data_IF_914467922176
#
_entry.id   IF_914467922176
#
_cell.length_a   1.000
_cell.length_b   1.000
_cell.length_c   1.000
_cell.angle_alpha   90.00
_cell.angle_beta   90.00
_cell.angle_gamma   90.00
#
_symmetry.space_group_name_H-M   'P 1'
#
loop_
_entity.id
_entity.type
_entity.pdbx_description
1 polymer ?
#
# COMPACT_ATOMS: atom_id res chain seq x y z
N UNK A 1 48.84 -27.12 -4.82
CA UNK A 1 48.33 -28.08 -6.17
C UNK A 1 47.00 -28.70 -6.05
N UNK A 2 45.75 -27.85 -5.01
CA UNK A 2 44.76 -27.92 -4.29
C UNK A 2 43.52 -27.77 -5.12
N UNK A 3 43.29 -26.90 -6.14
CA UNK A 3 41.87 -26.56 -6.82
C UNK A 3 41.61 -27.65 -7.47
N UNK A 4 42.31 -28.44 -7.72
CA UNK A 4 41.93 -29.59 -8.79
C UNK A 4 41.24 -30.37 -8.69
N UNK A 5 41.92 -30.70 -7.06
CA UNK A 5 40.95 -31.64 -5.78
C UNK A 5 39.66 -31.36 -5.51
N UNK A 6 39.70 -30.19 -5.21
CA UNK A 6 38.53 -29.48 -4.53
C UNK A 6 37.60 -29.39 -5.90
N UNK A 7 37.96 -29.30 -6.98
CA UNK A 7 36.86 -29.31 -8.18
C UNK A 7 36.14 -30.64 -8.13
N UNK A 8 37.37 -31.85 -8.25
CA UNK A 8 36.93 -33.26 -8.65
C UNK A 8 36.01 -33.75 -6.95
N UNK A 9 36.09 -33.19 -5.66
CA UNK A 9 35.55 -33.79 -4.59
C UNK A 9 34.25 -32.82 -4.84
N UNK A 10 33.80 -31.44 -5.28
CA UNK A 10 32.87 -30.74 -5.28
C UNK A 10 31.82 -31.45 -6.43
N UNK A 11 32.43 -32.29 -7.62
CA UNK A 11 31.86 -32.32 -8.64
C UNK A 11 31.05 -33.69 -8.64
N UNK A 12 32.18 -34.41 -7.74
CA UNK A 12 31.73 -35.67 -6.83
C UNK A 12 30.61 -36.03 -6.16
N UNK A 13 30.62 -34.92 -5.91
CA UNK A 13 29.21 -34.21 -4.18
C UNK A 13 28.10 -33.91 -5.15
N UNK A 14 28.21 -33.09 -5.96
CA UNK A 14 27.09 -33.02 -7.24
C UNK A 14 26.26 -33.92 -7.75
N UNK A 15 27.31 -35.15 -8.19
CA UNK A 15 27.07 -36.48 -8.84
C UNK A 15 26.19 -37.21 -8.16
N UNK A 16 26.69 -37.35 -6.33
CA UNK A 16 25.24 -37.79 -5.60
C UNK A 16 24.38 -37.09 -5.33
N UNK A 17 23.85 -35.72 -5.54
CA UNK A 17 22.84 -35.06 -4.74
C UNK A 17 21.99 -35.23 -6.49
N UNK A 18 22.63 -35.21 -7.25
CA UNK A 18 22.02 -35.41 -8.60
C UNK A 18 21.22 -36.90 -8.80
N UNK A 19 21.54 -37.93 -7.83
CA UNK A 19 20.79 -39.66 -7.63
C UNK A 19 20.43 -39.78 -6.91
N UNK A 20 19.42 -38.13 -5.52
CA UNK A 20 19.01 -38.91 -4.81
C UNK A 20 17.66 -38.69 -5.27
N UNK A 21 16.58 -39.68 -4.93
CA UNK A 21 15.52 -39.94 -5.31
C UNK A 21 14.50 -38.56 -4.88
N UNK A 22 13.71 -37.91 -5.64
CA UNK A 22 12.51 -36.93 -5.37
C UNK A 22 12.32 -36.77 -3.83
N UNK A 23 12.38 -36.19 -3.51
CA UNK A 23 11.77 -36.34 -1.83
C UNK A 23 10.18 -36.36 -2.30
N UNK A 24 9.38 -37.30 -0.99
CA UNK A 24 8.22 -37.67 -1.48
C UNK A 24 7.24 -36.35 -1.65
N UNK A 25 6.07 -36.32 -2.05
CA UNK A 25 5.32 -35.42 -1.86
C UNK A 25 5.09 -34.92 -0.57
N UNK A 26 4.98 -33.76 0.21
CA UNK A 26 4.79 -33.79 1.96
C UNK A 26 3.22 -33.95 1.44
N UNK A 27 2.29 -34.51 2.53
CA UNK A 27 1.11 -34.59 2.94
C UNK A 27 0.61 -33.03 2.57
N UNK A 28 -1.13 -33.05 2.26
CA UNK A 28 -1.64 -31.69 0.98
C UNK A 28 -1.95 -31.52 2.96
N UNK A 29 -1.28 -29.62 2.92
CA UNK A 29 -1.59 -29.27 3.96
C UNK A 29 -3.39 -28.37 3.38
N UNK A 30 -3.85 -27.70 4.92
CA UNK A 30 -5.01 -27.72 4.90
C UNK A 30 -5.06 -26.30 4.52
N UNK A 31 -5.96 -25.60 3.20
CA UNK A 31 -5.79 -24.39 2.55
C UNK A 31 -5.71 -23.47 3.77
N UNK A 32 -5.25 -22.41 3.27
CA UNK A 32 -4.58 -21.08 4.30
C UNK A 32 -5.93 -20.55 4.46
N UNK A 33 -6.25 -19.78 5.67
CA UNK A 33 -7.04 -19.46 5.92
C UNK A 33 -7.18 -17.64 4.91
N UNK A 34 -8.38 -17.38 5.03
CA UNK A 34 -7.90 -15.75 4.16
C UNK A 34 -7.76 -14.69 5.28
N UNK A 35 -6.80 -13.76 4.86
CA UNK A 35 -6.23 -12.45 5.61
C UNK A 35 -7.23 -11.18 6.00
N UNK A 36 -7.69 -11.34 7.07
CA UNK A 36 -8.86 -10.38 7.81
C UNK A 36 -8.09 -8.94 7.81
N UNK A 37 -8.85 -8.18 6.78
CA UNK A 37 -8.35 -6.68 6.91
C UNK A 37 -9.16 -5.66 7.24
N UNK A 38 -9.07 -5.06 7.90
CA UNK A 38 -9.76 -3.64 8.53
C UNK A 38 -10.17 -2.77 7.45
N UNK A 39 -11.60 -2.36 7.15
CA UNK A 39 -11.50 -1.29 6.48
C UNK A 39 -11.61 0.18 7.30
N UNK A 40 -10.66 1.20 6.52
CA UNK A 40 -10.93 2.48 7.28
C UNK A 40 -11.89 4.05 6.54
N UNK A 41 -12.48 4.41 7.26
CA UNK A 41 -12.90 5.47 6.85
C UNK A 41 -12.39 6.72 6.91
N UNK A 42 -12.32 7.76 5.89
CA UNK A 42 -11.50 8.91 5.78
C UNK A 42 -12.90 10.14 6.26
N UNK A 43 -14.04 9.93 6.02
CA UNK A 43 -15.00 11.19 5.97
C UNK A 43 -14.62 11.47 7.14
N UNK A 44 -14.26 10.86 8.43
CA UNK A 44 -14.19 12.15 9.61
C UNK A 44 -13.14 13.11 9.11
N UNK A 45 -11.69 12.44 8.71
CA UNK A 45 -10.66 13.84 8.14
C UNK A 45 -11.57 14.94 6.97
N UNK A 46 -12.07 14.37 6.15
CA UNK A 46 -12.48 14.97 5.26
C UNK A 46 -13.44 16.68 5.63
N UNK A 47 -14.15 15.69 6.68
CA UNK A 47 -15.02 16.56 6.95
C UNK A 47 -14.51 18.02 7.70
N UNK A 48 -13.25 17.58 8.82
CA UNK A 48 -12.22 18.81 9.47
C UNK A 48 -11.75 19.49 8.13
N UNK A 49 -11.85 19.45 7.14
CA UNK A 49 -11.64 20.63 5.80
C UNK A 49 -12.60 21.45 5.00
N UNK A 50 -13.41 21.07 5.52
CA UNK A 50 -14.66 21.96 5.20
C UNK A 50 -14.60 21.80 3.59
N UNK A 51 -14.33 20.80 2.94
CA UNK A 51 -14.62 20.29 2.03
C UNK A 51 -16.40 20.30 1.45
N UNK A 52 -16.59 20.95 -0.11
CA UNK A 52 -18.20 20.62 -0.03
C UNK A 52 -18.57 18.79 -0.22
N UNK A 53 -20.28 18.35 -0.06
CA UNK A 53 -20.36 17.42 -0.16
C UNK A 53 -19.98 16.72 -1.14
N UNK A 54 -19.89 16.90 -2.30
CA UNK A 54 -19.89 16.64 -3.41
C UNK A 54 -18.18 15.77 -3.79
N UNK A 55 -17.36 17.12 -3.02
CA UNK A 55 -15.80 16.79 -3.26
C UNK A 55 -15.58 15.79 -2.30
N UNK A 56 -16.38 15.42 -1.35
CA UNK A 56 -16.16 14.65 -0.20
C UNK A 56 -16.23 13.12 -1.00
N UNK A 57 -17.70 13.12 -1.35
CA UNK A 57 -17.80 11.69 -1.86
C UNK A 57 -16.75 11.48 -2.78
N UNK A 58 -16.40 12.15 -3.86
CA UNK A 58 -15.68 11.73 -4.86
C UNK A 58 -13.62 11.50 -4.31
N UNK A 59 -13.93 12.37 -3.16
CA UNK A 59 -12.32 11.92 -2.23
C UNK A 59 -12.63 10.20 -1.78
N UNK A 60 -13.85 10.08 -0.82
CA UNK A 60 -13.91 8.93 -0.73
C UNK A 60 -13.96 7.51 -1.23
N UNK A 61 -14.52 8.17 -2.46
CA UNK A 61 -14.24 6.42 -3.99
C UNK A 61 -13.16 6.33 -4.29
N UNK A 62 -12.05 7.03 -4.16
CA UNK A 62 -10.87 7.10 -4.50
C UNK A 62 -10.40 6.51 -3.60
N UNK A 63 -10.34 6.71 -2.27
CA UNK A 63 -9.75 6.31 -1.06
C UNK A 63 -9.98 4.99 -0.93
N UNK A 64 -11.34 4.28 -1.36
CA UNK A 64 -12.28 3.30 -1.22
C UNK A 64 -11.51 2.35 -2.15
N UNK A 65 -11.66 3.21 -3.64
CA UNK A 65 -10.87 2.18 -4.60
C UNK A 65 -9.46 1.89 -4.72
N UNK A 66 -8.57 2.67 -3.97
CA UNK A 66 -7.20 2.85 -3.08
C UNK A 66 -6.87 0.97 -2.45
N UNK A 67 -7.85 1.52 -0.76
CA UNK A 67 -7.98 0.83 -0.09
C UNK A 67 -8.38 -0.79 -0.91
N UNK A 68 -9.82 -0.75 -1.55
CA UNK A 68 -9.37 -2.23 -2.02
C UNK A 68 -8.82 -2.80 -2.47
N UNK A 69 -7.92 -1.91 -3.24
CA UNK A 69 -6.79 -2.73 -4.36
C UNK A 69 -5.66 -3.27 -3.62
N UNK A 70 -5.60 -2.11 -2.65
CA UNK A 70 -4.49 -2.98 -1.39
C UNK A 70 -4.52 -3.78 -0.77
N UNK A 71 -6.23 -4.08 -0.23
CA UNK A 71 -6.56 -5.15 0.29
C UNK A 71 -6.24 -6.32 -0.48
N UNK A 72 -7.27 -6.23 -1.59
CA UNK A 72 -6.73 -7.21 -2.35
C UNK A 72 -5.41 -8.00 -3.21
N UNK A 73 -4.50 -6.93 -2.90
CA UNK A 73 -2.95 -7.53 -3.02
C UNK A 73 -2.43 -8.08 -2.03
N UNK A 74 -2.48 -7.65 -0.76
CA UNK A 74 -2.09 -7.77 0.17
C UNK A 74 -2.72 -9.87 0.55
N UNK A 75 -3.93 -9.59 0.07
CA UNK A 75 -4.77 -11.24 0.41
C UNK A 75 -4.12 -11.53 -0.92
N UNK A 76 -3.72 -11.27 -1.93
CA UNK A 76 -3.49 -12.21 -3.03
C UNK A 76 -1.87 -12.57 -2.25
N UNK A 77 -1.16 -11.73 -2.01
CA UNK A 77 0.15 -12.00 -1.69
C UNK A 77 0.79 -13.00 -0.86
N UNK A 78 -0.10 -13.16 0.14
CA UNK A 78 -0.73 -13.85 1.60
C UNK A 78 -0.57 -15.37 0.73
N UNK A 79 -1.64 -15.38 0.58
CA UNK A 79 -2.44 -16.54 0.30
C UNK A 79 -1.33 -17.20 -1.36
N UNK A 80 -0.48 -16.19 -2.02
CA UNK A 80 0.36 -16.80 -2.72
C UNK A 80 2.29 -17.15 -2.15
N UNK A 81 1.84 -17.19 -1.24
CA UNK A 81 3.47 -16.96 -0.33
C UNK A 81 3.01 -18.17 1.16
N UNK A 82 1.85 -18.32 1.31
CA UNK A 82 1.52 -19.71 1.89
C UNK A 82 1.39 -20.94 1.32
N UNK A 83 1.03 -20.55 -0.20
CA UNK A 83 1.08 -21.85 -1.22
C UNK A 83 2.50 -22.27 -1.12
N UNK A 84 3.27 -21.36 -1.63
CA UNK A 84 4.86 -21.30 -1.58
C UNK A 84 5.28 -22.47 -0.54
N UNK A 85 5.33 -21.63 0.88
CA UNK A 85 5.13 -22.76 1.87
C UNK A 85 4.97 -24.31 1.94
N UNK A 86 3.90 -24.24 2.22
CA UNK A 86 3.38 -25.39 1.74
C UNK A 86 3.99 -26.55 0.28
N UNK A 87 4.45 -25.87 -0.31
CA UNK A 87 5.39 -26.82 -1.50
C UNK A 87 6.51 -26.83 -0.96
N UNK A 88 7.27 -26.37 -0.42
CA UNK A 88 8.87 -26.53 0.37
C UNK A 88 8.51 -27.16 1.25
N UNK A 89 7.41 -28.12 1.64
CA UNK A 89 7.10 -29.29 2.65
C UNK A 89 7.77 -28.78 4.18
N UNK A 90 7.93 -27.51 4.41
CA UNK A 90 7.66 -27.07 5.70
C UNK A 90 7.30 -28.14 6.88
N UNK A 91 7.73 -28.95 7.88
CA UNK A 91 6.82 -29.88 9.38
C UNK A 91 5.65 -29.43 9.71
N UNK A 92 4.86 -29.67 9.86
CA UNK A 92 3.08 -29.29 9.93
C UNK A 92 3.15 -28.96 11.48
N UNK A 93 4.40 -29.03 12.09
CA UNK A 93 4.11 -28.62 13.42
C UNK A 93 4.89 -26.88 13.60
N UNK A 94 5.70 -26.60 12.02
CA UNK A 94 5.94 -24.97 12.26
C UNK A 94 5.07 -24.27 11.23
N UNK A 95 4.35 -24.55 10.37
CA UNK A 95 3.29 -23.89 9.07
C UNK A 95 2.22 -23.42 10.07
N UNK A 96 1.96 -23.47 11.15
CA UNK A 96 0.71 -22.48 12.03
C UNK A 96 1.63 -21.34 12.65
N UNK A 97 2.90 -21.24 12.93
CA UNK A 97 3.56 -20.16 13.09
C UNK A 97 4.07 -19.29 11.80
N UNK A 98 4.92 -19.82 11.01
CA UNK A 98 4.88 -19.30 9.37
C UNK A 98 3.08 -18.60 9.27
N UNK A 99 2.22 -18.77 9.05
CA UNK A 99 0.86 -18.77 9.08
C UNK A 99 0.67 -17.56 9.96
N UNK A 100 0.98 -17.07 11.28
CA UNK A 100 0.99 -16.12 11.88
C UNK A 100 1.74 -15.11 11.67
N UNK A 101 3.13 -15.58 11.51
CA UNK A 101 3.95 -14.13 10.70
C UNK A 101 3.51 -13.75 9.70
N UNK A 102 2.99 -14.83 8.49
CA UNK A 102 2.35 -14.16 7.67
C UNK A 102 1.01 -12.80 7.75
N UNK A 103 0.55 -13.70 8.46
CA UNK A 103 -1.12 -12.81 8.94
C UNK A 103 -0.67 -11.00 9.89
N UNK A 104 0.57 -11.05 10.75
CA UNK A 104 1.10 -10.37 10.86
C UNK A 104 1.70 -9.35 10.18
N UNK A 105 2.42 -9.44 9.23
CA UNK A 105 3.51 -8.83 8.19
C UNK A 105 2.54 -8.62 7.22
N UNK A 106 1.82 -8.94 6.60
CA UNK A 106 0.95 -8.69 5.76
C UNK A 106 -0.32 -7.19 6.35
N UNK A 107 -0.55 -7.77 7.28
CA UNK A 107 -1.34 -6.80 8.43
C UNK A 107 -1.31 -5.93 8.77
N UNK A 108 0.45 -5.65 8.90
CA UNK A 108 0.91 -4.67 9.29
C UNK A 108 1.27 -3.72 7.84
N UNK A 109 1.92 -4.71 6.78
CA UNK A 109 2.09 -3.79 5.78
C UNK A 109 0.58 -2.85 4.74
N UNK A 110 -0.33 -3.85 5.26
CA UNK A 110 -1.60 -3.17 4.55
C UNK A 110 -1.68 -2.11 5.70
N UNK A 111 -1.90 -1.59 7.01
CA UNK A 111 -1.79 -1.02 7.92
C UNK A 111 -1.17 0.66 7.58
N UNK A 112 -0.28 0.13 7.58
CA UNK A 112 1.17 1.14 6.82
C UNK A 112 0.82 1.77 5.45
N UNK A 113 0.76 0.74 4.95
CA UNK A 113 0.17 1.55 3.42
C UNK A 113 -1.05 2.09 3.46
N UNK A 114 -2.13 1.87 4.08
CA UNK A 114 -3.36 2.24 4.46
C UNK A 114 -3.49 4.16 4.67
N UNK A 115 -2.33 3.87 6.19
CA UNK A 115 -2.38 5.39 6.96
C UNK A 115 -1.78 5.93 6.14
N UNK A 116 -0.39 5.89 5.53
CA UNK A 116 0.46 6.40 4.40
C UNK A 116 -0.51 7.16 2.93
N UNK A 117 -1.33 6.06 2.66
CA UNK A 117 -2.34 6.60 1.14
C UNK A 117 -3.19 7.84 2.07
N UNK A 118 -3.74 7.60 3.52
CA UNK A 118 -4.62 8.00 3.97
C UNK A 118 -4.13 9.87 4.02
N UNK A 119 -2.85 9.90 5.01
CA UNK A 119 -1.95 10.89 5.33
C UNK A 119 -1.62 11.50 3.86
N UNK A 120 -1.41 11.06 2.64
CA UNK A 120 -1.51 11.66 1.48
C UNK A 120 -2.24 12.37 0.79
N UNK A 121 -3.85 11.61 0.85
CA UNK A 121 -4.60 12.63 0.11
C UNK A 121 -5.44 13.51 0.97
N UNK A 122 -4.92 13.77 2.33
CA UNK A 122 -5.65 14.51 3.69
C UNK A 122 -4.67 15.48 3.08
N UNK A 123 -3.43 15.55 2.78
CA UNK A 123 -1.96 16.54 2.50
C UNK A 123 -2.62 17.21 1.29
N UNK A 124 -2.79 16.39 0.12
CA UNK A 124 -2.88 16.95 -1.25
C UNK A 124 -4.22 17.53 -0.91
N UNK A 125 -5.09 17.14 -0.59
CA UNK A 125 -6.37 18.10 -0.39
C UNK A 125 -6.04 19.55 0.26
N UNK A 126 -5.40 19.44 1.53
CA UNK A 126 -4.81 20.81 2.20
C UNK A 126 -3.82 21.44 0.97
N UNK A 127 -3.21 20.76 0.27
CA UNK A 127 -2.44 21.76 -0.35
C UNK A 127 -3.32 22.39 -1.68
N UNK A 128 -3.99 21.41 -2.15
CA UNK A 128 -5.08 22.31 -3.21
C UNK A 128 -5.57 23.17 -2.68
N UNK A 129 -6.20 23.42 -1.52
CA UNK A 129 -6.92 24.80 -0.28
C UNK A 129 -6.11 25.42 -0.79
N UNK A 130 -4.82 25.87 -0.16
CA UNK A 130 -4.14 26.49 -0.26
C UNK A 130 -3.61 27.13 -1.51
N UNK A 131 -3.51 26.26 -2.36
CA UNK A 131 -3.12 26.65 -3.58
C UNK A 131 -4.47 27.81 -4.27
N UNK A 132 -5.85 27.41 -4.19
CA UNK A 132 -6.94 28.11 -4.41
C UNK A 132 -6.54 29.74 -3.78
N UNK A 133 -6.79 29.66 -1.89
CA UNK A 133 -6.45 30.61 -1.50
C UNK A 133 -5.59 31.81 -1.96
N UNK A 134 -4.13 31.32 -2.08
CA UNK A 134 -3.50 32.06 -2.51
C UNK A 134 -3.88 32.93 -3.74
N UNK A 135 -4.49 32.25 -4.88
CA UNK A 135 -4.88 32.61 -6.27
C UNK A 135 -5.79 33.26 -6.12
N UNK A 136 -6.71 33.24 -5.01
CA UNK A 136 -8.06 34.60 -4.97
C UNK A 136 -7.62 35.73 -4.38
N UNK A 137 -6.21 35.63 -3.35
CA UNK A 137 -5.56 36.75 -2.41
C UNK A 137 -4.71 37.52 -3.92
N UNK A 138 -4.30 36.55 -4.78
CA UNK A 138 -3.24 37.61 -6.00
C UNK A 138 -4.62 38.07 -6.75
N UNK A 139 -5.36 37.48 -7.30
CA UNK A 139 -6.36 38.29 -8.02
C UNK A 139 -6.98 39.16 -7.49
N UNK A 140 -7.23 39.45 -6.11
CA UNK A 140 -8.10 40.87 -5.26
C UNK A 140 -6.96 41.65 -5.47
N UNK A 141 -5.65 41.48 -5.57
CA UNK A 141 -4.83 42.80 -6.19
C UNK A 141 -5.02 43.15 -7.04
N UNK A 142 -5.61 42.70 -8.15
CA UNK A 142 -5.66 43.20 -9.52
C UNK A 142 -6.93 43.87 -9.44
N UNK A 143 -8.00 44.24 -9.16
CA UNK A 143 -9.12 44.67 -9.12
C UNK A 143 -9.43 46.24 -8.18
N UNK A 144 -8.53 46.25 -7.92
CA UNK A 144 -9.09 47.84 -6.97
C UNK A 144 -8.76 49.21 -7.82
N UNK A 145 -8.98 48.93 -9.25
CA UNK A 145 -8.86 50.58 -10.22
C UNK A 145 -10.38 51.48 -10.32
N UNK A 146 -10.81 50.67 -9.95
CA UNK A 146 -12.42 51.05 -10.01
C UNK A 146 -12.81 52.07 -8.93
N UNK A 147 -12.28 51.92 -7.83
CA UNK A 147 -12.46 53.08 -6.21
C UNK A 147 -11.79 54.68 -6.61
N UNK A 148 -10.73 54.42 -7.44
CA UNK A 148 -9.59 55.58 -7.53
C UNK A 148 -10.30 56.29 -9.51
N UNK A 149 -10.83 55.74 -9.62
CA UNK A 149 -11.06 56.70 -11.56
C UNK A 149 -12.38 57.22 -10.93
N UNK A 150 -13.43 56.73 -9.93
CA UNK A 150 -14.90 57.16 -9.36
C UNK A 150 -14.31 58.60 -8.42
N UNK A 151 -13.87 58.18 -7.22
CA UNK A 151 -13.64 59.79 -6.54
C UNK A 151 -12.40 60.48 -7.53
N UNK A 152 -12.21 60.54 -9.19
CA UNK A 152 -11.58 61.15 -9.78
C UNK A 152 -12.90 62.10 -10.72
N UNK A 153 -13.14 61.21 -11.10
CA UNK A 153 -14.85 62.03 -11.29
C UNK A 153 -15.80 62.86 -10.76
N UNK A 154 -15.65 62.50 -9.38
CA UNK A 154 -16.70 63.35 -9.29
C UNK A 154 -16.25 64.32 -8.40
N UNK A 155 -14.95 65.01 -8.63
CA UNK A 155 -14.01 66.14 -8.62
C UNK A 155 -13.67 66.75 -9.74
N UNK A 156 -14.00 66.05 -10.84
CA UNK A 156 -14.01 67.34 -12.08
C UNK A 156 -15.09 68.11 -11.91
#
# INVERSE_FOLDING_TARGET
MDTARIAADSRRMLQLFGSLPPSPPGKPLPPPPRLQLQTHDIRPDLAGLGCSESTMQSLIQIFDNAQGRLQRSCRESHEATLRKLAHVGTEEEVYPAYQNALEVRYGRLYLEQLLGTRAQLVEEVRRAQERVAAAVEADSGRGNFSGEVVELLERA
#
